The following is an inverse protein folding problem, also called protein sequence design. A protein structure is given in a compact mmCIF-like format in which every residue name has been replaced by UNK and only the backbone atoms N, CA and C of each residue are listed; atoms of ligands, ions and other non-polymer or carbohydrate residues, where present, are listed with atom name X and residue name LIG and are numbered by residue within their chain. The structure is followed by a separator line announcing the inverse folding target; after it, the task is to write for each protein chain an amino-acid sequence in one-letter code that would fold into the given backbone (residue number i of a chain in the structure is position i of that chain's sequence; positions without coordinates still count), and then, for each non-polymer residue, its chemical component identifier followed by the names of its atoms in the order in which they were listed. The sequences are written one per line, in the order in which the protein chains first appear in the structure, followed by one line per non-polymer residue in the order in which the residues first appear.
data_IF_528390797045
#
_entry.id   IF_528390797045
#
_cell.length_a   1.000
_cell.length_b   1.000
_cell.length_c   1.000
_cell.angle_alpha   90.00
_cell.angle_beta   90.00
_cell.angle_gamma   90.00
#
_symmetry.space_group_name_H-M   'P 1'
#
loop_
_entity.id
_entity.type
_entity.pdbx_description
1 polymer ?
#
# COMPACT_ATOMS: atom_id res chain seq x y z
N UNK A 1 -32.63 -2.68 3.32
CA UNK A 1 -32.33 -1.91 3.78
C UNK A 1 -31.59 -1.17 3.17
N UNK A 2 -31.95 0.23 2.94
CA UNK A 2 -31.27 1.13 1.86
C UNK A 2 -29.85 1.71 2.77
N UNK A 3 -28.75 1.76 1.65
CA UNK A 3 -27.79 2.37 2.49
C UNK A 3 -26.66 3.12 1.36
N UNK A 4 -26.84 4.66 1.57
CA UNK A 4 -25.64 5.65 0.90
C UNK A 4 -24.00 4.86 1.33
N UNK A 5 -23.52 4.85 0.00
CA UNK A 5 -22.30 4.48 -0.36
C UNK A 5 -21.92 5.35 -1.24
N UNK A 6 -20.23 5.46 -1.23
CA UNK A 6 -19.60 6.57 -2.34
C UNK A 6 -19.56 4.79 -3.34
N UNK A 7 -18.66 5.46 -4.86
CA UNK A 7 -18.65 5.34 -5.90
C UNK A 7 -17.49 3.75 -5.72
N UNK A 8 -16.56 3.84 -5.50
CA UNK A 8 -15.62 3.32 -4.67
C UNK A 8 -15.80 2.15 -3.83
N UNK A 9 -16.58 2.27 -3.27
CA UNK A 9 -17.15 1.44 -1.97
C UNK A 9 -18.00 0.23 -2.83
N UNK A 10 -18.36 0.58 -4.10
CA UNK A 10 -19.28 -0.65 -4.31
C UNK A 10 -18.64 -1.95 -4.92
N UNK A 11 -18.98 -2.86 -5.69
CA UNK A 11 -18.90 -4.57 -5.39
C UNK A 11 -19.49 -5.11 -6.00
N UNK A 12 -19.27 -6.26 -6.51
CA UNK A 12 -19.91 -7.14 -7.24
C UNK A 12 -20.66 -7.96 -6.17
N UNK A 13 -21.95 -8.14 -6.51
CA UNK A 13 -22.76 -8.67 -5.16
C UNK A 13 -24.07 -7.53 -4.82
N UNK A 14 -23.29 -6.57 -4.86
CA UNK A 14 -24.33 -5.41 -4.65
C UNK A 14 -25.40 -5.40 -5.39
N UNK A 15 -26.25 -4.83 -4.74
CA UNK A 15 -27.80 -4.25 -5.51
C UNK A 15 -27.80 -3.07 -5.42
N UNK A 16 -28.08 -2.11 -6.61
CA UNK A 16 -27.89 -1.11 -6.91
C UNK A 16 -29.63 -0.24 -6.96
N UNK A 17 -29.54 0.43 -6.11
CA UNK A 17 -31.12 1.19 -6.17
C UNK A 17 -30.99 2.38 -6.81
N UNK A 18 -30.07 2.83 -6.74
CA UNK A 18 -29.77 4.34 -6.92
C UNK A 18 -28.61 4.91 -7.33
N UNK A 19 -28.40 5.95 -8.41
CA UNK A 19 -26.86 6.69 -8.83
C UNK A 19 -27.24 8.06 -8.57
N UNK A 20 -26.44 8.76 -7.73
CA UNK A 20 -26.58 9.85 -7.46
C UNK A 20 -25.05 10.38 -8.23
N UNK A 21 -25.12 11.64 -8.77
CA UNK A 21 -24.84 12.63 -9.10
C UNK A 21 -24.93 13.74 -9.99
N UNK A 22 -24.39 14.99 -10.62
CA UNK A 22 -24.37 16.15 -10.87
C UNK A 22 -24.62 16.12 -12.32
N UNK A 23 -24.06 14.99 -13.11
CA UNK A 23 -24.11 14.68 -14.54
C UNK A 23 -24.25 13.43 -14.93
N UNK A 24 -25.32 12.75 -14.70
CA UNK A 24 -25.47 11.78 -14.99
C UNK A 24 -25.88 11.80 -16.43
N UNK A 25 -25.59 10.95 -17.49
CA UNK A 25 -25.76 10.48 -18.96
C UNK A 25 -27.11 10.03 -19.15
N UNK A 26 -27.96 10.37 -19.37
CA UNK A 26 -29.08 9.96 -19.91
C UNK A 26 -28.94 8.43 -20.78
N UNK A 27 -28.23 8.45 -21.60
CA UNK A 27 -28.17 7.37 -22.38
C UNK A 27 -27.84 5.80 -21.32
N UNK A 28 -26.95 6.48 -20.17
CA UNK A 28 -26.65 5.02 -19.79
C UNK A 28 -27.68 4.48 -18.19
N UNK A 29 -27.62 3.25 -18.27
CA UNK A 29 -28.77 2.82 -16.93
C UNK A 29 -28.75 3.00 -16.01
N UNK A 30 -29.91 3.95 -15.76
CA UNK A 30 -30.12 4.62 -13.82
C UNK A 30 -31.15 3.58 -13.81
N UNK A 31 -31.37 2.74 -13.63
CA UNK A 31 -32.19 1.18 -12.94
C UNK A 31 -31.61 0.75 -12.04
N UNK A 32 -32.60 0.04 -11.16
CA UNK A 32 -32.01 -0.73 -10.29
C UNK A 32 -31.53 -1.88 -10.60
N UNK A 33 -30.44 -2.28 -10.18
CA UNK A 33 -29.70 -3.65 -10.96
C UNK A 33 -28.64 -4.24 -9.82
N UNK A 34 -28.47 -5.93 -10.00
CA UNK A 34 -27.13 -6.18 -9.66
C UNK A 34 -26.52 -6.35 -9.85
N UNK A 35 -25.17 -5.48 -9.37
CA UNK A 35 -23.61 -5.80 -10.12
C UNK A 35 -23.05 -7.40 -10.07
N UNK A 36 -23.15 -7.91 -11.07
CA UNK A 36 -22.90 -9.09 -11.43
C UNK A 36 -21.56 -9.26 -11.95
N UNK A 37 -20.71 -8.60 -12.27
CA UNK A 37 -19.27 -8.81 -13.17
C UNK A 37 -18.29 -7.54 -12.76
N UNK A 38 -17.07 -7.47 -12.99
CA UNK A 38 -16.15 -6.61 -13.30
C UNK A 38 -16.81 -5.07 -14.45
N UNK A 39 -17.47 -5.94 -15.63
CA UNK A 39 -18.45 -5.00 -16.52
C UNK A 39 -19.05 -4.03 -16.06
N UNK A 40 -19.97 -4.69 -15.04
CA UNK A 40 -21.02 -3.54 -14.77
C UNK A 40 -20.32 -3.13 -13.71
N UNK A 41 -19.46 -3.15 -12.88
CA UNK A 41 -18.61 -2.16 -12.11
C UNK A 41 -18.21 -0.87 -12.89
N UNK A 42 -17.19 -1.40 -14.48
CA UNK A 42 -16.57 -0.07 -15.18
C UNK A 42 -17.65 0.15 -15.64
N UNK A 43 -18.62 -0.13 -16.24
CA UNK A 43 -20.11 0.82 -16.66
C UNK A 43 -20.35 1.74 -15.55
N UNK A 44 -20.44 1.23 -14.07
CA UNK A 44 -20.62 2.36 -13.02
C UNK A 44 -20.06 3.46 -12.74
N UNK A 45 -18.48 2.78 -13.32
CA UNK A 45 -17.62 3.79 -12.87
C UNK A 45 -17.49 4.92 -13.91
N UNK A 46 -17.67 4.36 -15.18
CA UNK A 46 -17.61 5.24 -16.40
C UNK A 46 -18.83 6.21 -16.23
N UNK A 47 -19.56 6.22 -15.46
CA UNK A 47 -21.15 7.07 -15.08
C UNK A 47 -20.93 8.35 -14.56
N UNK A 48 -19.97 8.75 -14.01
CA UNK A 48 -19.84 9.98 -13.58
C UNK A 48 -20.64 10.20 -12.19
N UNK A 49 -21.29 8.86 -11.88
CA UNK A 49 -21.55 9.22 -10.12
C UNK A 49 -20.54 9.35 -8.72
N UNK A 50 -21.16 9.86 -8.07
CA UNK A 50 -20.93 10.19 -6.48
C UNK A 50 -20.40 9.68 -5.49
N UNK A 51 -22.02 9.27 -5.62
CA UNK A 51 -22.72 7.84 -4.42
C UNK A 51 -23.55 6.89 -4.94
N UNK A 52 -23.76 6.38 -4.74
CA UNK A 52 -24.81 5.10 -4.94
C UNK A 52 -25.42 4.80 -3.91
N UNK A 53 -27.05 4.47 -3.39
CA UNK A 53 -27.77 3.63 -2.48
C UNK A 53 -28.02 2.27 -3.17
N UNK A 54 -27.10 1.73 -2.58
CA UNK A 54 -27.62 -0.27 -2.39
C UNK A 54 -28.86 -0.06 -1.70
N UNK A 55 -29.30 -1.61 -1.79
CA UNK A 55 -30.08 -2.32 -1.18
C UNK A 55 -29.71 -3.82 -0.32
N UNK A 56 -28.78 -3.79 0.85
CA UNK A 56 -28.71 -4.69 1.21
C UNK A 56 -29.31 -5.80 1.76
N UNK A 57 -30.69 -5.94 1.46
CA UNK A 57 -31.55 -6.87 1.35
C UNK A 57 -31.38 -7.57 0.22
N UNK A 58 -31.01 -7.16 -0.78
CA UNK A 58 -31.11 -7.58 -2.22
C UNK A 58 -29.85 -7.91 -3.05
N UNK A 59 -28.78 -7.38 -2.03
CA UNK A 59 -27.25 -7.54 -2.38
C UNK A 59 -26.45 -7.47 -1.22
N UNK A 60 -25.16 -7.76 -1.36
CA UNK A 60 -23.93 -7.65 -0.20
C UNK A 60 -24.15 -6.28 0.02
N UNK A 61 -24.31 -6.24 1.53
CA UNK A 61 -23.51 -4.92 2.08
C UNK A 61 -22.28 -4.41 2.16
N UNK A 62 -21.65 -3.32 2.42
CA UNK A 62 -20.27 -2.81 2.36
C UNK A 62 -19.49 -3.90 3.58
N UNK A 63 -20.31 -4.03 4.55
CA UNK A 63 -19.77 -4.74 6.07
C UNK A 63 -19.52 -6.13 5.49
N UNK A 64 -19.85 -6.35 4.79
CA UNK A 64 -20.17 -8.13 5.03
C UNK A 64 -19.01 -8.93 4.45
N UNK A 65 -17.65 -7.42 3.95
CA UNK A 65 -16.20 -8.05 3.31
C UNK A 65 -15.66 -8.54 4.66
N UNK A 66 -15.87 -7.88 5.70
CA UNK A 66 -14.80 -8.70 6.79
C UNK A 66 -15.50 -8.73 8.19
N UNK A 67 -15.23 -10.13 8.81
CA UNK A 67 -15.80 -10.44 10.52
C UNK A 67 -15.09 -9.56 11.17
N UNK A 68 -15.85 -8.71 12.23
CA UNK A 68 -15.55 -7.86 13.41
C UNK A 68 -14.29 -8.10 14.35
N UNK A 69 -14.05 -9.40 14.47
CA UNK A 69 -13.23 -9.68 14.72
C UNK A 69 -11.64 -9.81 14.17
N UNK A 70 -10.74 -9.56 14.89
CA UNK A 70 -9.44 -9.56 14.63
C UNK A 70 -9.22 -11.03 13.29
N UNK A 71 -8.65 -10.96 12.03
CA UNK A 71 -8.50 -11.97 11.06
C UNK A 71 -8.03 -13.17 11.72
N UNK A 72 -8.48 -14.08 11.55
CA UNK A 72 -8.27 -15.23 11.76
C UNK A 72 -7.70 -15.50 10.48
N UNK A 73 -6.44 -15.93 10.37
CA UNK A 73 -5.96 -16.49 9.21
C UNK A 73 -6.41 -17.45 8.36
N UNK A 74 -7.27 -18.61 8.72
CA UNK A 74 -8.15 -19.31 7.84
C UNK A 74 -9.09 -18.20 7.51
N UNK A 75 -9.31 -17.04 7.63
CA UNK A 75 -10.22 -16.32 7.14
C UNK A 75 -9.72 -15.46 6.22
N UNK A 76 -8.48 -15.11 6.35
CA UNK A 76 -7.80 -13.94 5.33
C UNK A 76 -7.16 -14.96 4.35
N UNK A 77 -6.79 -16.21 4.59
CA UNK A 77 -6.49 -17.13 3.26
C UNK A 77 -7.86 -17.58 2.33
N UNK A 78 -8.35 -18.03 3.08
CA UNK A 78 -10.10 -17.95 1.79
C UNK A 78 -10.28 -16.70 1.30
N UNK A 79 -10.24 -15.37 1.70
CA UNK A 79 -10.08 -14.23 1.49
C UNK A 79 -9.45 -13.68 0.26
N UNK A 80 -7.75 -14.74 0.11
CA UNK A 80 -7.45 -14.15 -1.15
C UNK A 80 -7.05 -15.22 -1.69
N UNK A 81 -8.00 -16.61 -1.96
CA UNK A 81 -8.14 -17.24 -2.53
C UNK A 81 -9.55 -17.16 -3.45
N UNK A 82 -10.33 -15.92 -2.69
CA UNK A 82 -11.41 -15.13 -3.86
C UNK A 82 -11.18 -14.29 -4.48
N UNK A 83 -9.58 -13.62 -5.00
CA UNK A 83 -8.83 -13.04 -6.17
C UNK A 83 -8.27 -13.80 -6.69
N UNK A 84 -7.32 -14.42 -6.04
CA UNK A 84 -5.95 -14.93 -6.63
C UNK A 84 -6.70 -17.00 -7.05
N UNK A 85 -5.83 -17.17 -8.08
CA UNK A 85 -5.74 -18.68 -7.93
C UNK A 85 -4.55 -19.03 -6.96
N UNK A 86 -4.98 -20.50 -6.81
CA UNK A 86 -4.05 -21.71 -5.92
C UNK A 86 -2.79 -21.12 -6.28
N UNK A 87 -2.52 -21.32 -7.52
CA UNK A 87 -0.95 -21.66 -8.51
C UNK A 87 -0.49 -19.48 -8.18
N UNK A 88 -1.68 -18.96 -8.18
CA UNK A 88 -0.55 -17.20 -8.18
C UNK A 88 -0.37 -17.08 -6.37
N UNK A 89 -1.20 -17.79 -5.17
CA UNK A 89 -0.57 -17.61 -4.35
C UNK A 89 0.76 -18.53 -3.85
N UNK A 90 0.58 -19.59 -4.23
CA UNK A 90 1.49 -19.80 -4.58
C UNK A 90 2.89 -20.08 -5.13
N UNK A 91 2.67 -19.36 -6.06
CA UNK A 91 4.35 -18.51 -6.84
C UNK A 91 4.46 -17.29 -5.89
N UNK A 92 3.52 -16.14 -5.74
CA UNK A 92 3.96 -15.47 -4.70
C UNK A 92 4.34 -15.67 -2.97
N UNK A 93 4.00 -17.01 -2.67
CA UNK A 93 4.72 -17.31 -1.45
C UNK A 93 6.11 -17.73 -1.80
N UNK A 94 6.23 -18.67 -3.27
CA UNK A 94 7.80 -18.72 -3.65
C UNK A 94 8.40 -17.22 -3.82
N UNK A 95 7.93 -16.96 -4.22
CA UNK A 95 8.67 -15.04 -3.91
C UNK A 95 9.30 -14.42 -3.20
N UNK A 96 8.31 -14.49 -2.11
CA UNK A 96 8.84 -13.91 -0.92
C UNK A 96 9.84 -14.56 -0.11
N UNK A 97 9.61 -16.50 -0.51
CA UNK A 97 11.03 -17.08 0.57
C UNK A 97 12.28 -16.95 -0.31
N UNK A 98 12.14 -16.85 -1.86
CA UNK A 98 13.11 -16.55 -2.75
C UNK A 98 14.04 -15.48 -2.28
N UNK A 99 13.17 -14.34 -1.76
CA UNK A 99 13.69 -12.96 -1.25
C UNK A 99 13.78 -12.96 -0.30
N UNK A 100 13.56 -13.95 0.73
CA UNK A 100 13.75 -13.42 2.37
C UNK A 100 15.49 -13.05 2.44
N UNK A 101 16.28 -14.59 1.87
CA UNK A 101 17.61 -14.56 2.57
C UNK A 101 18.46 -12.58 2.15
N UNK A 102 17.76 -12.41 0.77
CA UNK A 102 18.34 -11.11 0.58
C UNK A 102 17.87 -9.82 1.53
N UNK A 103 16.88 -9.68 1.63
CA UNK A 103 15.87 -8.45 2.38
C UNK A 103 16.79 -9.01 3.93
N UNK A 104 16.52 -9.71 4.82
CA UNK A 104 17.04 -10.58 5.53
C UNK A 104 18.41 -10.16 5.86
N UNK A 105 19.66 -10.30 5.21
CA UNK A 105 21.23 -9.52 5.14
C UNK A 105 21.09 -8.18 5.14
N UNK A 106 20.23 -7.20 4.51
CA UNK A 106 20.19 -6.11 4.19
C UNK A 106 19.57 -5.32 5.74
N UNK A 107 18.51 -6.21 6.00
CA UNK A 107 18.08 -6.12 7.75
C UNK A 107 19.06 -6.19 8.85
N UNK A 108 19.57 -7.23 8.99
CA UNK A 108 20.41 -7.51 9.74
C UNK A 108 21.59 -7.44 9.46
N UNK A 109 22.66 -7.03 8.67
CA UNK A 109 23.64 -6.22 7.99
C UNK A 109 23.43 -4.34 9.03
N UNK A 110 22.18 -3.81 8.66
CA UNK A 110 21.81 -2.75 9.36
C UNK A 110 21.58 -2.56 10.18
N UNK A 111 21.08 -3.29 11.40
CA UNK A 111 20.98 -3.67 12.69
C UNK A 111 22.08 -4.19 13.30
N UNK A 112 23.41 -4.91 13.16
CA UNK A 112 24.63 -5.05 13.77
C UNK A 112 25.43 -4.52 13.17
N UNK A 113 25.89 -3.79 12.12
CA UNK A 113 26.73 -3.32 11.57
C UNK A 113 26.97 -1.94 11.15
N UNK A 114 25.35 -0.96 11.30
CA UNK A 114 24.92 -0.12 10.79
C UNK A 114 25.52 0.57 9.03
N UNK A 115 25.75 -0.87 8.70
CA UNK A 115 26.26 -0.76 7.13
C UNK A 115 24.86 -1.27 6.29
N UNK A 116 24.61 -0.75 4.92
CA UNK A 116 23.67 -0.99 4.29
C UNK A 116 24.29 -2.26 3.08
N UNK A 117 23.31 -3.38 3.08
CA UNK A 117 23.78 -3.89 1.74
C UNK A 117 23.57 -3.85 0.06
N UNK A 118 24.07 -2.98 -0.75
CA UNK A 118 23.79 -2.80 -1.94
C UNK A 118 23.44 -3.89 -2.83
N UNK A 119 24.18 -4.82 -2.72
CA UNK A 119 24.23 -5.62 -3.96
C UNK A 119 22.38 -6.85 -3.40
N UNK A 120 22.75 -7.05 -1.94
CA UNK A 120 21.60 -8.14 -1.77
C UNK A 120 20.64 -7.20 -2.16
N UNK A 121 19.94 -5.93 -1.66
CA UNK A 121 18.63 -4.88 -1.87
C UNK A 121 18.80 -5.21 -3.29
N UNK A 122 19.66 -5.09 -4.56
CA UNK A 122 19.50 -4.95 -5.42
C UNK A 122 19.05 -6.51 -5.95
N UNK A 123 19.64 -7.09 -5.61
CA UNK A 123 18.71 -8.96 -6.03
C UNK A 123 17.40 -8.79 -5.23
N UNK A 124 16.68 -8.40 -4.29
CA UNK A 124 15.92 -8.68 -3.82
C UNK A 124 14.73 -8.13 -4.86
N UNK A 125 14.99 -6.76 -4.99
CA UNK A 125 14.44 -5.94 -6.02
C UNK A 125 13.97 -7.12 -7.88
N UNK A 126 15.59 -6.85 -8.00
CA UNK A 126 15.02 -7.64 -9.29
C UNK A 126 14.37 -8.80 -9.42
N UNK A 127 14.22 -10.36 -8.11
CA UNK A 127 13.45 -10.83 -7.41
C UNK A 127 11.57 -10.83 -7.85
N UNK A 128 11.67 -9.20 -7.05
CA UNK A 128 10.05 -8.65 -7.19
C UNK A 128 9.91 -8.01 -9.10
N UNK A 129 10.72 -7.91 -9.45
CA UNK A 129 10.47 -6.88 -10.83
C UNK A 129 10.38 -8.10 -11.92
N UNK A 130 11.15 -9.25 -11.69
CA UNK A 130 11.29 -10.92 -12.77
C UNK A 130 9.76 -11.05 -12.55
N UNK A 131 8.83 -10.64 -11.69
CA UNK A 131 7.34 -11.66 -11.24
C UNK A 131 6.68 -10.74 -12.68
N UNK A 132 5.33 -11.58 -13.12
CA UNK A 132 4.42 -11.03 -13.39
C UNK A 132 3.72 -9.76 -13.05
N UNK A 133 3.15 -9.00 -13.55
CA UNK A 133 2.03 -8.08 -12.56
C UNK A 133 1.07 -8.64 -11.73
N UNK A 134 0.38 -9.94 -12.33
CA UNK A 134 -0.78 -10.86 -11.49
C UNK A 134 0.30 -11.32 -10.35
N UNK A 135 1.40 -11.68 -10.22
CA UNK A 135 2.14 -12.66 -9.30
C UNK A 135 2.44 -11.19 -8.40
N UNK A 136 3.09 -10.12 -8.64
CA UNK A 136 3.15 -9.05 -7.98
C UNK A 136 1.82 -8.57 -6.75
N UNK A 137 0.93 -8.50 -7.09
CA UNK A 137 -0.50 -7.91 -6.92
C UNK A 137 -0.86 -9.37 -5.72
N UNK A 138 -0.66 -10.86 -5.72
CA UNK A 138 -0.62 -12.09 -5.05
C UNK A 138 0.11 -11.65 -3.67
N UNK A 139 1.41 -11.28 -4.07
CA UNK A 139 2.53 -10.87 -3.39
C UNK A 139 2.28 -10.14 -2.25
N UNK A 140 1.79 -9.04 -2.82
CA UNK A 140 1.19 -7.56 -1.95
C UNK A 140 0.28 -8.12 -0.93
N UNK A 141 -0.82 -9.36 -1.88
CA UNK A 141 -1.96 -9.57 -0.72
C UNK A 141 -0.97 -10.62 0.33
N UNK A 142 -0.43 -11.69 0.06
CA UNK A 142 0.11 -12.76 0.72
C UNK A 142 1.57 -11.97 2.06
N UNK A 143 1.93 -11.06 1.59
CA UNK A 143 2.69 -10.40 2.80
C UNK A 143 1.67 -9.49 3.47
N UNK A 144 0.51 -9.68 3.46
CA UNK A 144 -0.46 -8.68 4.46
C UNK A 144 -0.58 -9.98 5.86
N UNK A 145 -0.03 -11.49 5.21
CA UNK A 145 -0.36 -11.99 6.67
C UNK A 145 1.09 -12.24 7.39
N UNK A 146 1.62 -11.25 7.79
CA UNK A 146 2.61 -11.35 8.74
C UNK A 146 2.61 -11.99 10.16
N UNK A 147 3.46 -12.93 9.90
CA UNK A 147 3.73 -13.15 11.18
C UNK A 147 4.63 -12.31 12.17
N UNK A 148 4.52 -12.24 13.31
CA UNK A 148 4.71 -11.30 14.76
C UNK A 148 6.27 -10.85 14.65
N UNK A 149 7.66 -11.96 13.80
CA UNK A 149 8.28 -11.69 13.90
C UNK A 149 9.11 -10.98 12.57
N UNK A 150 8.28 -11.61 11.82
CA UNK A 150 8.16 -10.51 10.19
C UNK A 150 7.82 -9.50 9.88
N UNK A 151 7.69 -8.90 10.64
CA UNK A 151 6.42 -7.66 10.35
C UNK A 151 7.32 -6.46 9.34
N UNK A 152 8.56 -6.00 9.72
CA UNK A 152 9.55 -4.80 8.77
C UNK A 152 9.85 -6.24 7.48
N UNK A 153 10.48 -7.63 7.42
CA UNK A 153 10.73 -7.89 6.33
C UNK A 153 9.78 -7.74 5.71
N UNK A 154 8.32 -8.07 5.62
CA UNK A 154 7.13 -7.79 4.81
C UNK A 154 6.83 -6.79 4.34
N UNK A 155 6.68 -5.94 5.61
CA UNK A 155 6.01 -4.90 4.87
C UNK A 155 7.28 -3.93 4.10
N UNK A 156 8.78 -3.77 4.45
CA UNK A 156 9.67 -3.64 3.41
C UNK A 156 9.43 -4.43 1.59
N UNK A 157 8.97 -5.48 1.81
CA UNK A 157 9.38 -6.02 0.38
C UNK A 157 7.39 -5.84 -0.06
N UNK A 158 6.15 -5.77 0.59
CA UNK A 158 4.96 -5.21 0.39
C UNK A 158 4.88 -3.99 -0.10
N UNK A 159 5.90 -3.14 0.13
CA UNK A 159 5.86 -1.21 -0.03
C UNK A 159 6.66 -1.59 -1.27
N UNK A 160 7.99 -2.04 -1.84
CA UNK A 160 8.74 -2.49 -2.77
C UNK A 160 7.34 -3.09 -4.32
N UNK A 161 6.91 -3.98 -3.81
CA UNK A 161 6.30 -4.23 -4.85
C UNK A 161 5.00 -3.45 -5.47
N UNK A 162 4.34 -2.66 -4.09
CA UNK A 162 3.47 -1.53 -4.52
C UNK A 162 3.57 -0.24 -5.13
N UNK A 163 5.07 -0.14 -5.08
CA UNK A 163 6.19 1.08 -5.60
C UNK A 163 6.44 0.59 -6.98
N UNK A 164 6.85 -0.17 -7.52
CA UNK A 164 7.43 -0.75 -8.38
C UNK A 164 5.89 -1.02 -9.47
N UNK A 165 4.50 -1.51 -8.63
CA UNK A 165 3.62 -1.76 -9.63
C UNK A 165 2.94 -0.57 -10.09
N UNK A 166 3.03 0.37 -8.98
CA UNK A 166 2.37 2.06 -9.31
C UNK A 166 3.47 3.05 -10.22
N UNK A 167 4.79 2.55 -10.24
CA UNK A 167 5.53 2.93 -10.93
C UNK A 167 5.28 2.54 -12.89
N UNK A 168 5.23 1.38 -12.81
CA UNK A 168 4.50 0.71 -14.00
C UNK A 168 3.07 1.54 -14.43
N UNK A 169 2.08 1.55 -13.71
CA UNK A 169 0.85 2.48 -13.64
C UNK A 169 0.97 3.61 -13.95
N UNK A 170 2.46 4.53 -13.74
CA UNK A 170 2.63 6.18 -14.14
C UNK A 170 3.30 6.04 -15.13
N UNK A 171 3.64 4.54 -15.92
CA UNK A 171 4.22 4.93 -16.86
C UNK A 171 5.91 5.26 -17.04
N UNK A 172 6.28 4.64 -15.50
CA UNK A 172 7.68 5.08 -15.53
C UNK A 172 8.28 4.22 -16.38
N UNK A 173 9.81 4.15 -17.18
CA UNK A 173 10.39 3.47 -17.37
C UNK A 173 11.20 2.38 -16.26
N UNK A 174 11.80 1.54 -16.92
CA UNK A 174 12.35 0.36 -15.95
C UNK A 174 13.42 0.86 -14.61
N UNK A 175 14.18 1.94 -15.55
CA UNK A 175 15.28 2.68 -14.31
C UNK A 175 14.67 2.83 -13.01
N UNK A 176 13.86 4.08 -13.47
CA UNK A 176 12.67 4.72 -12.48
C UNK A 176 12.18 3.99 -11.37
N UNK A 177 11.33 2.70 -12.15
CA UNK A 177 10.70 1.75 -11.58
C UNK A 177 11.44 0.84 -10.32
N UNK A 178 13.38 0.25 -10.91
CA UNK A 178 13.92 0.06 -9.96
C UNK A 178 14.52 0.41 -8.82
N UNK A 179 14.48 1.86 -9.03
CA UNK A 179 14.99 2.78 -8.14
C UNK A 179 13.60 2.79 -7.03
N UNK A 180 12.86 2.96 -7.41
CA UNK A 180 11.15 2.98 -6.69
C UNK A 180 11.29 1.79 -5.74
N UNK A 181 11.71 0.33 -6.50
CA UNK A 181 11.67 -0.67 -5.78
C UNK A 181 12.43 -1.18 -4.52
N UNK A 182 13.68 -0.14 -5.17
CA UNK A 182 14.61 0.03 -3.90
C UNK A 182 14.44 0.63 -2.65
N UNK A 183 14.00 1.83 -3.25
CA UNK A 183 13.69 3.06 -2.47
C UNK A 183 12.51 2.02 -0.94
N UNK A 184 11.44 1.65 -1.69
CA UNK A 184 10.41 1.50 -1.39
C UNK A 184 11.16 0.19 -0.27
N UNK A 185 11.61 -1.09 -0.40
CA UNK A 185 12.56 -1.58 0.22
C UNK A 185 13.12 -1.45 1.34
N UNK A 186 13.76 -0.29 1.24
CA UNK A 186 14.93 0.27 2.59
C UNK A 186 14.43 1.53 2.73
N UNK A 187 13.14 1.89 2.63
CA UNK A 187 12.95 3.34 3.02
C UNK A 187 12.99 3.67 4.63
N UNK A 188 12.31 2.27 5.40
CA UNK A 188 12.20 2.15 6.78
C UNK A 188 13.65 1.83 7.73
N UNK A 189 14.77 1.46 6.45
CA UNK A 189 15.95 0.64 7.12
C UNK A 189 16.70 1.59 8.09
N UNK A 190 16.68 2.73 8.54
CA UNK A 190 16.94 3.58 10.22
C UNK A 190 15.82 2.89 11.13
N UNK A 191 15.11 2.52 11.21
CA UNK A 191 14.44 1.93 12.23
C UNK A 191 15.12 0.45 12.70
N UNK A 192 16.11 -0.40 12.11
CA UNK A 192 16.66 -1.28 12.32
C UNK A 192 17.97 -0.60 13.60
N UNK A 193 17.90 0.53 13.63
CA UNK A 193 19.03 1.09 14.86
C UNK A 193 18.86 2.02 15.62
N UNK A 194 17.26 2.01 15.84
CA UNK A 194 16.60 1.96 16.87
C UNK A 194 16.23 1.21 17.53
N UNK A 195 15.62 1.23 19.40
CA UNK A 195 16.04 0.25 20.52
C UNK A 195 14.55 -0.57 20.04
N UNK A 196 14.72 -2.06 20.14
CA UNK A 196 13.77 -2.70 19.83
C UNK A 196 12.78 -2.98 20.70
N UNK A 197 12.67 -2.57 22.04
CA UNK A 197 11.51 -2.82 22.98
C UNK A 197 10.77 -1.05 22.68
N UNK A 198 11.07 -0.30 21.92
CA UNK A 198 10.25 1.07 21.61
C UNK A 198 9.69 0.83 20.23
N UNK A 199 10.13 0.29 19.33
CA UNK A 199 9.44 -0.59 17.71
C UNK A 199 8.42 -1.35 18.18
N UNK A 200 8.38 -1.99 19.35
CA UNK A 200 7.21 -3.29 19.81
C UNK A 200 7.22 -2.81 21.30
N UNK A 201 6.70 -1.40 21.45
CA UNK A 201 6.24 -1.07 22.47
C UNK A 201 4.71 -1.19 22.74
N UNK A 202 3.66 -2.05 23.31
CA UNK A 202 2.09 -1.96 23.23
C UNK A 202 1.53 -0.27 23.56
N UNK A 203 0.54 0.11 22.71
CA UNK A 203 0.23 1.15 23.21
C UNK A 203 0.64 2.35 21.87
N UNK A 204 0.34 3.58 22.76
CA UNK A 204 0.99 4.87 22.47
C UNK A 204 2.43 5.19 23.04
N UNK A 205 3.01 5.73 22.14
CA UNK A 205 4.47 6.48 22.56
C UNK A 205 4.32 7.80 22.96
N UNK A 206 5.11 8.02 23.99
CA UNK A 206 5.43 8.97 24.35
C UNK A 206 5.68 10.23 23.52
N UNK A 207 5.91 11.56 23.80
CA UNK A 207 6.57 12.85 22.85
C UNK A 207 7.91 12.20 22.80
N UNK A 208 8.86 12.07 23.35
CA UNK A 208 10.52 11.82 23.81
C UNK A 208 10.43 10.46 22.50
N UNK A 209 9.28 8.93 22.80
CA UNK A 209 9.91 7.98 22.54
C UNK A 209 10.08 8.61 20.70
N UNK A 210 8.12 9.04 20.52
CA UNK A 210 7.96 9.62 18.89
C UNK A 210 9.09 10.28 18.20
N UNK A 211 9.63 11.56 19.00
CA UNK A 211 10.57 12.51 18.31
C UNK A 211 11.69 11.13 18.18
N UNK A 212 12.35 10.28 18.96
CA UNK A 212 13.03 9.22 18.73
C UNK A 212 13.04 8.18 17.21
N UNK A 213 11.51 8.29 17.20
CA UNK A 213 11.26 7.13 16.55
C UNK A 213 11.42 8.01 15.01
N UNK A 214 10.90 9.60 14.88
CA UNK A 214 11.06 9.95 13.98
C UNK A 214 12.47 10.13 13.27
N UNK A 215 13.40 9.78 13.96
CA UNK A 215 14.63 10.28 13.36
C UNK A 215 15.00 8.87 12.51
N UNK A 216 14.23 8.01 12.39
CA UNK A 216 14.86 7.09 11.56
C UNK A 216 14.96 7.35 9.45
N UNK A 217 14.00 7.98 9.19
CA UNK A 217 14.75 8.56 7.79
C UNK A 217 15.90 9.31 7.45
N UNK A 218 16.22 10.46 8.73
CA UNK A 218 17.67 10.84 8.64
C UNK A 218 18.71 9.79 8.96
N UNK A 219 18.61 8.70 10.08
CA UNK A 219 19.56 7.57 10.61
C UNK A 219 19.48 6.14 8.75
N UNK A 220 18.68 6.13 8.14
CA UNK A 220 18.41 5.54 7.05
C UNK A 220 19.13 6.20 5.80
N UNK A 221 18.92 7.43 5.60
CA UNK A 221 19.52 8.41 4.92
C UNK A 221 21.33 7.93 4.93
N UNK A 222 22.13 8.28 6.82
CA UNK A 222 23.33 8.80 6.73
C UNK A 222 23.48 6.70 6.72
N UNK A 223 22.79 6.25 6.81
CA UNK A 223 23.39 4.88 6.31
C UNK A 223 23.98 4.25 4.89
N UNK A 224 22.55 4.65 4.02
CA UNK A 224 22.18 4.46 2.36
C UNK A 224 23.50 5.56 2.07
N UNK A 225 23.65 6.95 2.11
CA UNK A 225 24.77 7.71 2.14
C UNK A 225 25.94 7.33 1.77
N UNK A 226 26.56 6.39 2.59
CA UNK A 226 27.91 5.72 2.56
C UNK A 226 28.07 4.74 1.35
N UNK A 227 27.25 4.39 0.83
CA UNK A 227 27.12 3.38 -0.15
C UNK A 227 27.31 4.20 -1.64
N UNK A 228 28.43 3.94 -2.37
CA UNK A 228 28.77 5.23 -3.21
C UNK A 228 27.84 4.62 -4.39
N UNK A 229 27.07 3.77 -4.97
CA UNK A 229 26.12 3.07 -5.67
C UNK A 229 24.44 3.51 -5.44
N UNK A 230 24.76 4.12 -4.62
CA UNK A 230 23.41 4.31 -4.20
C UNK A 230 22.90 5.81 -4.63
N UNK A 231 21.58 5.68 -5.30
CA UNK A 231 20.81 6.73 -6.36
C UNK A 231 20.46 7.75 -5.49
N UNK A 232 20.44 8.87 -5.54
CA UNK A 232 19.95 10.22 -4.77
C UNK A 232 18.27 9.89 -5.11
N UNK A 233 17.73 8.99 -5.71
CA UNK A 233 16.25 9.04 -5.69
C UNK A 233 15.76 7.94 -4.72
N UNK A 234 16.76 7.09 -4.69
CA UNK A 234 16.38 5.81 -3.11
C UNK A 234 17.12 6.72 -1.87
N UNK A 235 18.17 7.63 -1.76
CA UNK A 235 18.17 8.19 -0.35
C UNK A 235 17.10 9.54 -0.45
N UNK A 236 16.61 10.19 -0.99
CA UNK A 236 15.12 10.93 -1.32
C UNK A 236 14.19 10.90 -0.55
N UNK A 237 13.81 9.10 -1.38
CA UNK A 237 12.79 8.00 -0.68
C UNK A 237 12.87 7.55 0.62
N UNK A 238 13.90 7.50 0.98
CA UNK A 238 14.05 7.32 2.58
C UNK A 238 14.43 8.36 3.62
N UNK A 239 14.71 9.76 3.09
CA UNK A 239 15.23 10.97 3.81
C UNK A 239 13.20 11.51 4.14
N UNK A 240 12.48 10.87 3.39
CA UNK A 240 11.30 11.90 2.78
C UNK A 240 9.98 11.61 2.01
N UNK A 241 10.05 10.51 2.95
CA UNK A 241 9.00 9.53 2.48
C UNK A 241 7.84 9.61 3.82
N UNK A 242 8.23 11.16 5.14
CA UNK A 242 6.99 10.88 6.14
C UNK A 242 6.54 12.25 5.80
N UNK A 243 7.22 13.16 4.41
CA UNK A 243 6.68 14.36 4.38
C UNK A 243 5.31 14.62 3.75
N UNK A 244 4.39 15.41 4.49
CA UNK A 244 3.30 16.14 3.79
C UNK A 244 3.32 16.79 3.22
N UNK A 245 2.37 17.31 1.89
CA UNK A 245 2.28 17.38 1.15
C UNK A 245 1.93 18.95 1.38
N UNK A 246 1.21 19.27 2.80
CA UNK A 246 0.95 20.97 3.39
C UNK A 246 2.12 21.16 4.18
N UNK A 247 3.41 20.81 3.80
CA UNK A 247 4.31 20.75 4.89
C UNK A 247 4.44 20.24 6.22
N UNK A 248 3.21 19.77 6.97
CA UNK A 248 3.55 19.46 8.27
C UNK A 248 3.81 18.32 8.67
N UNK A 249 4.64 17.22 7.47
CA UNK A 249 5.77 16.51 7.88
C UNK A 249 7.28 16.30 8.19
N UNK A 250 7.91 15.49 8.49
CA UNK A 250 9.06 15.37 8.55
C UNK A 250 10.02 14.55 7.85
N UNK A 251 11.82 14.76 7.88
CA UNK A 251 12.23 15.66 9.18
C UNK A 251 12.50 16.79 8.70
N UNK A 252 11.91 17.72 7.47
CA UNK A 252 12.56 19.00 7.10
C UNK A 252 11.12 19.92 6.85
N UNK A 253 9.77 19.22 7.08
CA UNK A 253 8.40 20.13 6.52
C UNK A 253 8.43 20.62 5.01
N UNK A 254 8.92 19.56 3.81
CA UNK A 254 8.59 20.04 2.57
C UNK A 254 7.32 20.04 2.38
N UNK A 255 7.14 21.12 1.50
CA UNK A 255 5.63 21.06 0.86
C UNK A 255 5.61 20.65 -0.49
N UNK A 256 4.16 20.76 -0.70
CA UNK A 256 4.06 20.55 -2.18
C UNK A 256 5.18 19.97 -3.51
N UNK A 257 5.49 20.72 -4.38
CA UNK A 257 6.51 19.86 -5.30
C UNK A 257 8.03 20.49 -4.76
N UNK A 258 8.39 20.78 -3.51
CA UNK A 258 9.79 20.80 -2.84
C UNK A 258 10.10 19.37 -2.34
N UNK A 259 8.56 18.35 -1.94
CA UNK A 259 8.76 17.08 -1.84
C UNK A 259 9.58 16.35 -3.20
N UNK A 260 10.22 15.64 -3.49
CA UNK A 260 10.41 14.74 -4.59
C UNK A 260 9.52 14.12 -5.29
N UNK A 261 9.34 13.56 -6.10
CA UNK A 261 8.06 13.09 -6.75
C UNK A 261 8.46 11.64 -6.16
N UNK A 262 9.60 10.90 -6.42
CA UNK A 262 9.60 9.88 -5.17
C UNK A 262 9.41 9.37 -4.37
N UNK A 263 9.59 10.29 -3.27
CA UNK A 263 9.18 10.34 -1.90
C UNK A 263 7.36 10.48 -1.45
N UNK A 264 7.01 11.73 -3.07
CA UNK A 264 5.29 11.59 -2.86
C UNK A 264 4.68 9.98 -3.00
N UNK A 265 5.42 9.36 -4.01
CA UNK A 265 4.72 8.20 -4.29
C UNK A 265 5.12 6.87 -3.03
N UNK A 266 6.40 7.01 -2.20
CA UNK A 266 6.79 5.90 -1.34
C UNK A 266 5.33 6.79 -0.56
N UNK A 267 5.06 7.82 0.14
CA UNK A 267 3.91 8.19 0.91
C UNK A 267 2.54 7.70 0.80
N UNK A 268 2.62 7.35 0.17
CA UNK A 268 1.45 6.85 -0.46
C UNK A 268 1.18 5.26 -0.37
N UNK A 269 2.29 4.82 -1.05
CA UNK A 269 2.51 3.50 -0.32
C UNK A 269 2.47 2.55 0.74
N UNK A 270 3.43 3.61 1.10
CA UNK A 270 3.69 3.11 2.58
C UNK A 270 2.85 3.24 3.37
N UNK A 271 1.60 4.35 3.56
CA UNK A 271 0.37 4.65 4.14
C UNK A 271 -0.64 3.22 3.77
N UNK A 272 -0.66 3.28 2.46
CA UNK A 272 -1.55 2.02 2.30
C UNK A 272 -1.60 0.92 2.54
N UNK A 273 -0.14 0.67 2.34
CA UNK A 273 0.19 -0.63 2.85
C UNK A 273 -0.09 -1.13 4.41
N UNK A 274 0.61 0.28 5.33
CA UNK A 274 0.55 0.23 6.95
C UNK A 274 -1.41 0.74 7.32
N UNK A 275 -2.02 0.74 6.45
CA UNK A 275 -3.11 0.47 6.64
C UNK A 275 -4.40 -0.85 6.61
N UNK A 276 -3.66 -1.16 5.21
CA UNK A 276 -4.66 -2.79 4.70
C UNK A 276 -4.06 -3.86 5.35
N UNK A 277 -2.75 -3.69 6.04
CA UNK A 277 -1.86 -5.33 6.73
C UNK A 277 -2.74 -5.00 8.59
N UNK A 278 -2.65 -6.37 8.78
CA UNK A 278 -3.15 -7.02 9.69
C UNK A 278 -2.02 -6.93 10.92
N UNK A 279 -1.79 -6.26 11.90
CA UNK A 279 -0.53 -5.51 13.05
C UNK A 279 -1.44 -6.35 14.05
N UNK A 280 -0.80 -6.90 15.21
CA UNK A 280 -0.69 -7.70 16.48
C UNK A 280 -1.94 -6.63 17.22
N UNK A 281 -2.17 -5.26 17.01
CA UNK A 281 -3.04 -4.42 18.18
C UNK A 281 -3.87 -3.65 17.24
N UNK A 282 -3.82 -4.20 15.64
CA UNK A 282 -5.22 -3.34 14.91
C UNK A 282 -5.51 -4.11 13.99
N UNK A 283 -6.52 -4.44 13.79
CA UNK A 283 -7.55 -5.21 12.71
C UNK A 283 -6.62 -4.24 11.17
N UNK A 284 -6.44 -5.13 9.87
CA UNK A 284 -6.17 -4.53 8.86
C UNK A 284 -7.40 -3.46 8.16
N UNK A 285 -7.37 -2.79 7.75
CA UNK A 285 -8.70 -1.72 7.15
C UNK A 285 -9.00 -2.88 5.97
N UNK A 286 -10.01 -2.85 5.35
CA UNK A 286 -10.87 -3.06 4.36
C UNK A 286 -9.75 -1.80 2.82
N UNK A 287 -9.85 -2.46 1.92
CA UNK A 287 -9.40 -1.50 1.06
C UNK A 287 -9.65 -0.07 1.09
N UNK A 288 -11.50 -0.27 0.99
CA UNK A 288 -12.87 1.27 0.80
C UNK A 288 -12.24 1.85 1.98
N UNK A 289 -11.97 1.54 3.09
CA UNK A 289 -11.70 1.92 4.47
C UNK A 289 -9.95 2.51 4.26
N UNK A 290 -9.51 2.44 4.03
CA UNK A 290 -7.86 2.42 3.71
C UNK A 290 -8.43 3.78 2.78
N UNK A 291 -8.66 3.68 1.84
CA UNK A 291 -8.31 4.77 0.72
C UNK A 291 -10.03 5.79 0.93
N UNK A 292 -10.72 5.73 1.50
CA UNK A 292 -11.31 6.60 2.38
C UNK A 292 -11.01 7.16 2.86
N UNK A 293 -9.93 7.03 3.96
CA UNK A 293 -9.04 7.93 4.47
C UNK A 293 -8.10 8.08 4.20
N UNK A 294 -7.81 8.10 3.41
CA UNK A 294 -6.45 8.53 2.57
C UNK A 294 -6.66 10.15 1.93
N UNK A 295 -8.16 9.65 1.66
CA UNK A 295 -8.67 10.57 0.70
C UNK A 295 -9.36 11.86 1.53
N UNK A 296 -9.46 11.42 3.00
CA UNK A 296 -10.14 12.80 3.49
C UNK A 296 -8.58 13.15 4.80
N UNK A 297 -7.75 12.65 4.25
CA UNK A 297 -6.53 12.80 5.14
C UNK A 297 -5.83 13.89 4.25
N UNK A 298 -6.60 15.56 4.39
CA UNK A 298 -5.96 16.88 3.57
C UNK A 298 -4.82 17.33 3.49
N UNK A 299 -4.33 17.38 2.87
CA UNK A 299 -3.36 18.28 2.97
C UNK A 299 -1.77 17.00 2.91
N UNK A 300 -2.10 15.68 3.80
CA UNK A 300 -1.23 14.09 3.66
C UNK A 300 -0.31 13.61 2.46
N UNK A 301 -1.12 13.98 1.20
CA UNK A 301 -1.02 13.47 0.25
C UNK A 301 -0.51 14.25 -0.98
N UNK A 302 0.06 14.09 -1.71
CA UNK A 302 -0.36 15.10 -3.53
C UNK A 302 -1.36 14.50 -4.15
N UNK A 303 -2.46 15.34 -3.99
CA UNK A 303 -3.72 15.10 -4.91
C UNK A 303 -3.38 14.30 -6.01
N UNK A 304 -3.00 14.59 -6.75
CA UNK A 304 -2.91 14.21 -8.18
C UNK A 304 -2.29 12.87 -7.98
N UNK A 305 -1.25 12.38 -7.57
CA UNK A 305 -0.95 11.02 -7.59
C UNK A 305 -1.46 10.33 -6.75
N UNK A 306 -2.15 10.39 -5.77
CA UNK A 306 -3.45 9.63 -4.85
C UNK A 306 -4.33 9.60 -5.78
N UNK A 307 -4.79 10.54 -6.79
CA UNK A 307 -6.21 10.10 -7.83
C UNK A 307 -5.81 8.83 -8.38
N UNK A 308 -4.51 9.24 -9.07
CA UNK A 308 -3.71 8.48 -9.88
C UNK A 308 -3.75 6.77 -8.98
N UNK A 309 -3.17 6.81 -8.04
CA UNK A 309 -2.79 5.68 -6.84
C UNK A 309 -4.74 5.39 -6.71
N UNK A 310 -5.39 5.70 -6.69
CA UNK A 310 -6.82 5.08 -6.58
C UNK A 310 -7.40 4.82 -8.00
N UNK A 311 -7.34 5.18 -9.34
CA UNK A 311 -7.88 5.05 -10.19
C UNK A 311 -7.19 3.79 -11.09
N UNK A 312 -5.72 3.68 -11.02
CA UNK A 312 -4.81 2.72 -11.46
C UNK A 312 -4.60 1.75 -11.20
N UNK A 313 -4.52 1.81 -9.49
CA UNK A 313 -3.98 0.52 -8.74
C UNK A 313 -5.35 -0.07 -8.29
N UNK A 314 -6.15 0.77 -7.35
CA UNK A 314 -7.80 -0.09 -6.84
C UNK A 314 -8.80 -0.02 -7.67
N UNK A 315 -9.37 0.91 -8.32
CA UNK A 315 -10.04 0.52 -9.09
C UNK A 315 -10.37 -0.20 -10.10
N UNK A 316 -8.77 -0.15 -11.14
CA UNK A 316 -8.34 -1.18 -11.92
C UNK A 316 -8.81 -2.48 -11.73
N UNK A 317 -8.67 -2.76 -10.63
CA UNK A 317 -8.39 -4.36 -9.42
C UNK A 317 -7.09 -4.63 -9.83
N UNK A 318 -6.13 -3.38 -9.87
CA UNK A 318 -4.28 -3.83 -9.90
C UNK A 318 -4.09 -4.91 -8.70
N UNK A 319 -4.39 -3.68 -7.09
CA UNK A 319 -4.44 -4.61 -6.13
C UNK A 319 -5.87 -4.92 -5.39
N UNK A 320 -5.69 -5.84 -4.32
CA UNK A 320 -6.97 -5.88 -3.98
C UNK A 320 -6.65 -6.19 -2.51
#
# INVERSE_FOLDING_TARGET
LRKRIRLHQVRVGMFVEELEGTALDPAKPHGRFLIKSSLDLDRMMASHAISVVIDTQKGIDTDTAFPPEGLNPAAFQAHLHSFFSGEQIALAQRAIEETRPYVRNVLVQAQLHHAFQFDSACLAVEKVMSDAMSTTSALIGVAKLKDKDEGTFLHSLAVSALMITFGRNLGLNEEKIRLLGLGGLVHDLGKMVLPVELLRKPGKLTADELALVRTHPQRGYEMLKKEPYVSNAVLEICLSHHEKFDGSGYPHGLAGNDIPLVARIAAICDVYEALTTVRPYKRAWTQAEAIDTMIHSTGHFDPDLLKAFVSRMVISGTIH
#
